data_IF_106320025267
#
_entry.id   IF_106320025267
#
_cell.length_a   1.000
_cell.length_b   1.000
_cell.length_c   1.000
_cell.angle_alpha   90.00
_cell.angle_beta   90.00
_cell.angle_gamma   90.00
#
_symmetry.space_group_name_H-M   'P 1'
#
loop_
_entity.id
_entity.type
_entity.pdbx_description
1 polymer ?
#
# COMPACT_ATOMS: atom_id res chain seq x y z
N UNK A 1 -21.56 10.89 -8.86
CA UNK A 1 -21.70 9.87 -9.06
C UNK A 1 -20.48 9.80 -9.68
N UNK A 2 -19.45 7.99 -9.48
CA UNK A 2 -18.57 7.34 -9.76
C UNK A 2 -18.60 7.21 -11.20
N UNK A 3 -18.22 8.04 -12.36
CA UNK A 3 -18.71 7.07 -13.63
C UNK A 3 -17.53 6.04 -13.41
N UNK A 4 -16.58 5.63 -13.33
CA UNK A 4 -15.42 4.35 -13.29
C UNK A 4 -15.57 3.02 -13.26
N UNK A 5 -16.96 2.62 -12.57
CA UNK A 5 -17.47 1.35 -12.24
C UNK A 5 -18.88 0.52 -12.48
N UNK A 6 -19.02 -0.32 -12.88
CA UNK A 6 -20.35 -0.58 -13.84
C UNK A 6 -21.28 -1.36 -12.23
N UNK A 7 -22.48 -0.06 -12.13
CA UNK A 7 -23.36 -0.20 -11.29
C UNK A 7 -23.70 -1.59 -11.16
N UNK A 8 -23.49 -2.71 -11.94
CA UNK A 8 -24.12 -3.95 -11.81
C UNK A 8 -23.00 -5.07 -11.64
N UNK A 9 -21.65 -4.09 -11.09
CA UNK A 9 -20.43 -5.16 -11.14
C UNK A 9 -20.55 -5.46 -9.20
N UNK A 10 -20.24 -6.67 -8.85
CA UNK A 10 -20.23 -6.68 -7.42
C UNK A 10 -18.93 -5.79 -6.78
N UNK A 11 -18.34 -5.69 -7.35
CA UNK A 11 -17.46 -4.62 -6.73
C UNK A 11 -17.65 -3.24 -6.30
N UNK A 12 -18.70 -3.30 -7.09
CA UNK A 12 -18.95 -1.33 -7.25
C UNK A 12 -20.06 -1.52 -6.21
N UNK A 13 -21.15 -2.69 -5.95
CA UNK A 13 -22.26 -2.91 -4.70
C UNK A 13 -21.29 -2.79 -3.10
N UNK A 14 -20.29 -3.55 -3.59
CA UNK A 14 -19.23 -3.61 -2.00
C UNK A 14 -18.67 -2.28 -1.81
N UNK A 15 -18.23 -1.36 -2.47
CA UNK A 15 -17.26 -0.50 -2.51
C UNK A 15 -18.41 0.48 -2.43
N UNK A 16 -19.73 0.50 -3.02
CA UNK A 16 -20.63 1.78 -2.70
C UNK A 16 -20.92 1.56 -1.29
N UNK A 17 -21.24 0.82 -0.44
CA UNK A 17 -22.03 0.18 0.56
C UNK A 17 -20.59 0.69 1.73
N UNK A 18 -19.19 0.29 1.30
CA UNK A 18 -18.12 0.11 2.07
C UNK A 18 -17.12 1.51 2.18
N UNK A 19 -16.76 1.70 0.58
CA UNK A 19 -15.91 2.52 0.48
C UNK A 19 -16.07 3.59 0.56
N UNK A 20 -14.93 4.14 1.56
CA UNK A 20 -14.92 5.38 2.16
C UNK A 20 -13.66 6.10 1.57
N UNK A 21 -13.90 7.42 1.20
CA UNK A 21 -12.62 8.08 0.80
C UNK A 21 -10.99 8.77 1.28
N UNK A 22 -10.93 7.20 2.20
CA UNK A 22 -9.58 7.97 3.04
C UNK A 22 -9.10 6.51 2.93
N UNK A 23 -7.68 6.51 2.80
CA UNK A 23 -6.73 5.75 2.73
C UNK A 23 -6.53 5.56 0.92
N UNK A 24 -6.69 6.47 0.31
CA UNK A 24 -6.74 6.29 -1.20
C UNK A 24 -5.48 5.79 -2.22
N UNK A 25 -4.06 6.01 -0.91
CA UNK A 25 -2.35 6.00 -1.87
C UNK A 25 -3.11 6.92 -2.81
N UNK A 26 -2.57 6.55 -3.94
CA UNK A 26 -2.46 8.11 -5.51
C UNK A 26 -1.20 7.66 -6.26
N UNK A 27 -0.01 7.54 -5.35
CA UNK A 27 1.21 7.88 -5.48
C UNK A 27 1.93 7.22 -7.14
N UNK A 28 2.64 7.90 -7.67
CA UNK A 28 2.40 7.61 -9.29
C UNK A 28 4.16 7.57 -9.53
N UNK A 29 5.26 6.84 -10.14
CA UNK A 29 6.11 7.10 -10.99
C UNK A 29 6.15 6.29 -12.20
N UNK A 30 6.97 6.87 -13.15
CA UNK A 30 7.36 6.12 -14.14
C UNK A 30 8.49 4.91 -14.62
N UNK A 31 9.10 4.48 -15.09
CA UNK A 31 9.64 3.39 -15.83
C UNK A 31 10.25 3.82 -16.87
N UNK A 32 11.23 3.19 -16.77
CA UNK A 32 12.03 3.38 -18.35
C UNK A 32 11.66 2.70 -19.27
N UNK A 33 10.34 1.43 -19.32
CA UNK A 33 10.24 0.32 -20.13
C UNK A 33 8.69 1.19 -20.16
N UNK A 34 8.46 2.33 -20.40
CA UNK A 34 7.43 2.72 -20.67
C UNK A 34 6.27 2.47 -19.97
N UNK A 35 6.88 2.03 -18.52
CA UNK A 35 5.35 1.39 -18.19
C UNK A 35 5.14 2.37 -16.78
N UNK A 36 4.22 2.71 -15.80
CA UNK A 36 3.96 3.45 -14.65
C UNK A 36 3.80 2.69 -13.18
N UNK A 37 4.06 2.70 -12.36
CA UNK A 37 3.98 2.47 -10.93
C UNK A 37 3.43 3.51 -10.69
N UNK A 38 2.38 2.77 -10.04
CA UNK A 38 0.80 3.56 -8.85
C UNK A 38 0.52 2.48 -7.61
N UNK A 39 0.56 3.27 -7.02
CA UNK A 39 -0.11 2.93 -5.34
C UNK A 39 -1.78 3.25 -5.35
N UNK A 40 -2.50 2.01 -4.96
CA UNK A 40 -3.81 2.23 -4.02
C UNK A 40 -3.55 2.21 -2.78
N UNK A 41 -4.92 2.87 -2.42
CA UNK A 41 -4.98 2.08 -1.18
C UNK A 41 -5.59 1.72 -0.63
N UNK A 42 -6.25 0.91 0.93
CA UNK A 42 -7.33 0.00 0.91
C UNK A 42 -8.92 0.88 1.38
N UNK A 43 -8.51 2.28 1.64
CA UNK A 43 -10.25 2.69 1.13
C UNK A 43 -11.09 2.09 2.37
N UNK A 44 -10.53 1.93 3.37
CA UNK A 44 -11.05 0.84 4.58
C UNK A 44 -11.59 -0.45 4.52
N UNK A 45 -11.16 -1.04 2.60
CA UNK A 45 -11.24 -2.83 2.63
C UNK A 45 -10.62 -3.27 3.07
N UNK A 46 -10.18 -3.30 4.27
CA UNK A 46 -8.60 -3.90 4.86
C UNK A 46 -8.42 -5.34 4.19
N UNK A 47 -9.63 -5.96 4.58
CA UNK A 47 -9.64 -7.65 3.96
C UNK A 47 -8.68 -7.61 2.27
N UNK A 48 -8.88 -6.49 1.97
CA UNK A 48 -8.43 -6.45 0.03
C UNK A 48 -7.10 -6.26 0.09
N UNK A 49 -6.55 -6.03 1.10
CA UNK A 49 -5.25 -5.40 1.10
C UNK A 49 -4.24 -6.96 1.05
N UNK A 50 -4.62 -7.89 1.50
CA UNK A 50 -4.18 -9.23 1.64
C UNK A 50 -4.96 -9.87 0.36
N UNK A 51 -5.82 -10.18 -0.43
CA UNK A 51 -6.07 -10.53 -1.44
C UNK A 51 -5.39 -10.10 -2.47
N UNK A 52 -4.94 -10.99 -3.34
CA UNK A 52 -4.21 -11.11 -4.41
C UNK A 52 -5.04 -10.47 -5.93
N UNK A 53 -6.13 -11.01 -5.85
CA UNK A 53 -6.95 -10.75 -6.99
C UNK A 53 -7.36 -9.11 -6.86
N UNK A 54 -7.54 -8.80 -6.21
CA UNK A 54 -7.75 -7.25 -5.46
C UNK A 54 -6.21 -6.10 -5.83
N UNK A 55 -7.44 -5.13 -6.56
CA UNK A 55 -6.40 -3.99 -6.67
C UNK A 55 -6.06 -2.62 -5.47
N UNK A 56 -6.69 -2.89 -4.81
CA UNK A 56 -6.64 -2.07 -3.05
C UNK A 56 -5.60 -2.23 -2.23
N UNK A 57 -4.84 -1.74 -1.79
CA UNK A 57 -3.81 -1.98 -0.95
C UNK A 57 -2.82 -2.56 -1.26
N UNK A 58 -2.30 -2.13 -2.46
CA UNK A 58 -1.06 -2.67 -3.99
C UNK A 58 -0.56 -1.41 -3.94
N UNK A 59 0.53 -1.90 -4.51
CA UNK A 59 1.02 -1.43 -5.64
C UNK A 59 1.56 -2.11 -6.89
N UNK A 60 1.08 -1.42 -8.21
CA UNK A 60 1.20 -1.83 -9.24
C UNK A 60 2.03 -1.33 -10.46
N UNK A 61 2.13 -2.51 -11.68
CA UNK A 61 2.82 -2.00 -12.38
C UNK A 61 1.89 -2.03 -13.58
N UNK A 62 1.97 -0.91 -14.04
CA UNK A 62 0.75 -0.89 -15.55
C UNK A 62 2.06 -0.16 -17.07
N UNK A 63 1.64 -1.39 -17.64
CA UNK A 63 2.22 -1.43 -19.27
C UNK A 63 1.49 -0.38 -20.17
N UNK A 64 1.64 0.55 -20.32
CA UNK A 64 1.31 1.83 -21.19
C UNK A 64 0.56 1.29 -22.63
N UNK A 65 1.18 0.35 -23.23
CA UNK A 65 0.69 -0.19 -24.51
C UNK A 65 -0.20 -0.78 -24.30
N UNK A 66 -0.07 -1.77 -23.38
CA UNK A 66 -0.76 -3.20 -23.46
C UNK A 66 -2.15 -3.30 -22.87
N UNK A 67 -1.91 -1.76 -21.79
CA UNK A 67 -3.11 -1.36 -20.69
C UNK A 67 -3.27 -2.62 -19.51
N UNK A 68 -2.51 -3.45 -19.97
CA UNK A 68 -2.36 -4.66 -18.57
C UNK A 68 -2.04 -3.81 -17.16
N UNK A 69 -2.22 -5.38 -16.52
CA UNK A 69 -1.31 -4.54 -15.35
C UNK A 69 -0.69 -5.75 -14.27
N UNK A 70 0.19 -5.82 -13.41
CA UNK A 70 0.57 -6.96 -12.50
C UNK A 70 0.55 -6.07 -11.02
N UNK A 71 0.20 -6.85 -10.52
CA UNK A 71 0.64 -6.35 -8.82
C UNK A 71 2.66 -6.58 -8.20
N UNK A 72 2.82 -5.55 -8.10
CA UNK A 72 4.47 -5.42 -7.70
C UNK A 72 4.01 -6.42 -6.17
N UNK A 73 3.33 -5.16 -5.44
CA UNK A 73 3.32 -5.98 -4.17
C UNK A 73 1.61 -5.72 -3.54
N UNK A 74 1.59 -6.13 -2.16
CA UNK A 74 0.42 -6.66 -1.33
C UNK A 74 0.55 -5.49 -0.14
N UNK A 75 -0.75 -5.76 0.67
CA UNK A 75 -0.54 -5.38 2.43
C UNK A 75 -0.26 -3.94 2.46
N UNK A 76 -0.89 -3.07 1.83
CA UNK A 76 -0.47 -1.79 1.30
C UNK A 76 -1.86 -1.12 2.42
N UNK A 77 -1.95 0.07 3.33
CA UNK A 77 -2.71 0.25 3.98
C UNK A 77 -3.03 1.54 3.36
N UNK A 78 -1.74 2.79 3.22
CA UNK A 78 -2.41 4.15 2.62
C UNK A 78 -0.80 4.70 2.13
N UNK A 79 -0.28 3.95 1.06
CA UNK A 79 0.91 4.22 0.55
C UNK A 79 0.80 5.94 -0.95
N UNK A 80 1.47 6.59 -0.32
CA UNK A 80 1.23 8.02 -0.77
C UNK A 80 2.44 8.50 -1.22
N UNK A 81 3.65 8.15 -1.16
CA UNK A 81 4.69 8.49 -1.73
C UNK A 81 5.58 7.26 -2.38
N UNK A 82 5.83 7.15 -3.60
CA UNK A 82 6.64 6.36 -4.08
C UNK A 82 8.05 6.93 -5.07
N UNK A 83 9.29 6.46 -4.79
CA UNK A 83 10.37 6.87 -5.87
C UNK A 83 11.01 5.15 -6.52
N UNK A 84 11.18 5.23 -7.78
CA UNK A 84 11.93 4.32 -7.63
C UNK A 84 13.12 4.75 -8.77
N UNK A 85 14.13 4.20 -8.13
CA UNK A 85 15.35 4.21 -8.64
C UNK A 85 15.47 3.23 -9.81
N UNK A 86 15.68 3.74 -11.24
CA UNK A 86 15.74 2.80 -12.08
C UNK A 86 17.29 1.85 -12.11
N UNK A 87 18.44 2.50 -11.75
CA UNK A 87 19.65 1.95 -11.69
C UNK A 87 19.85 0.77 -11.05
N UNK A 88 19.22 1.08 -9.82
CA UNK A 88 19.43 -0.04 -8.89
C UNK A 88 18.15 -1.05 -8.95
N UNK A 89 17.25 -0.75 -10.18
CA UNK A 89 16.19 -1.61 -9.59
C UNK A 89 14.77 -1.58 -8.50
N UNK A 90 15.56 -0.14 -7.76
CA UNK A 90 14.58 -0.01 -6.26
C UNK A 90 13.38 0.85 -6.46
N UNK A 91 12.54 -0.12 -5.24
CA UNK A 91 11.39 1.29 -5.27
C UNK A 91 10.98 1.03 -3.99
N UNK A 92 10.95 2.57 -3.59
CA UNK A 92 10.71 2.86 -2.06
C UNK A 92 9.33 3.14 -1.88
N UNK A 93 8.86 3.27 -1.29
CA UNK A 93 7.25 3.81 -0.63
C UNK A 93 6.88 4.54 0.75
N UNK A 94 6.27 5.46 1.06
CA UNK A 94 5.82 6.10 2.30
C UNK A 94 4.48 5.66 2.60
N UNK A 95 4.56 5.32 3.61
CA UNK A 95 2.88 4.58 3.90
C UNK A 95 2.81 5.18 5.17
N UNK A 96 1.28 5.54 5.13
CA UNK A 96 0.26 5.76 6.32
C UNK A 96 -0.04 4.38 6.97
N UNK A 97 0.24 4.23 8.15
CA UNK A 97 -0.24 2.94 8.76
C UNK A 97 -1.62 3.44 10.02
N UNK A 98 -1.53 2.77 11.03
CA UNK A 98 -2.60 2.83 11.79
C UNK A 98 -2.25 4.22 12.39
N UNK A 99 -2.85 4.42 13.92
CA UNK A 99 -2.60 5.36 14.86
C UNK A 99 -0.80 5.46 15.11
N UNK A 100 0.07 6.17 14.22
CA UNK A 100 1.37 5.98 14.03
C UNK A 100 1.88 4.73 13.45
N UNK A 101 2.94 4.35 13.69
CA UNK A 101 4.06 3.48 12.88
C UNK A 101 3.75 3.57 11.45
N UNK A 102 3.81 5.32 10.83
CA UNK A 102 4.16 5.18 9.37
C UNK A 102 5.61 4.43 9.29
N UNK A 103 5.26 4.43 7.70
CA UNK A 103 6.83 3.62 7.23
C UNK A 103 7.27 3.92 6.18
N UNK A 104 8.54 3.95 5.97
CA UNK A 104 9.50 4.25 4.52
C UNK A 104 9.78 2.33 4.44
N UNK A 105 9.20 1.59 3.19
CA UNK A 105 8.93 0.53 2.86
C UNK A 105 9.83 0.48 1.63
N UNK A 106 10.67 -0.53 1.69
CA UNK A 106 11.43 -0.99 0.19
C UNK A 106 11.07 -2.03 -0.36
N UNK A 107 11.52 -2.20 -1.90
CA UNK A 107 11.56 -3.02 -2.73
C UNK A 107 12.60 -3.20 -3.28
N UNK A 108 13.37 -4.27 -2.86
CA UNK A 108 14.42 -4.68 -3.84
C UNK A 108 15.34 -4.82 -5.16
N UNK A 109 14.13 -5.04 -5.51
CA UNK A 109 13.84 -5.71 -7.45
C UNK A 109 12.34 -5.55 -7.66
N UNK A 110 11.30 -5.13 -8.34
CA UNK A 110 10.16 -4.88 -9.10
C UNK A 110 10.07 -6.16 -9.93
N UNK A 111 11.15 -6.56 -9.84
CA UNK A 111 10.90 -7.18 -11.38
C UNK A 111 10.70 -9.10 -10.92
N UNK A 112 10.63 -8.93 -9.73
CA UNK A 112 10.47 -10.61 -9.19
C UNK A 112 9.13 -10.91 -9.42
N UNK A 113 8.66 -11.86 -9.82
CA UNK A 113 7.28 -12.43 -10.02
C UNK A 113 6.72 -12.76 -8.85
N UNK A 114 7.52 -12.95 -7.85
CA UNK A 114 6.69 -12.99 -6.33
C UNK A 114 6.32 -11.64 -5.72
N UNK A 115 4.90 -11.61 -5.49
CA UNK A 115 4.25 -10.39 -5.14
C UNK A 115 4.97 -10.42 -3.88
N UNK A 116 5.55 -8.87 -3.14
CA UNK A 116 5.85 -9.23 -1.91
C UNK A 116 5.02 -8.52 -1.09
N UNK A 117 4.72 -8.63 0.16
CA UNK A 117 2.98 -8.48 1.67
C UNK A 117 4.14 -7.81 2.41
N UNK A 118 4.01 -6.54 2.43
CA UNK A 118 3.90 -5.61 3.71
C UNK A 118 3.49 -5.54 5.02
N UNK A 119 2.20 -6.56 5.00
CA UNK A 119 1.58 -7.66 6.07
C UNK A 119 0.00 -6.75 6.38
N UNK A 120 -0.14 -5.25 6.04
CA UNK A 120 -1.23 -5.01 5.93
C UNK A 120 -2.75 -5.55 5.79
N UNK A 121 -3.39 -6.03 6.77
CA UNK A 121 -3.86 -5.41 7.75
C UNK A 121 -3.40 -6.25 9.34
N UNK A 122 -2.70 -7.35 8.72
CA UNK A 122 -1.97 -8.56 9.87
C UNK A 122 -0.95 -7.78 10.81
N UNK A 123 -0.39 -7.31 10.40
CA UNK A 123 0.59 -6.47 11.09
C UNK A 123 0.85 -4.94 10.93
N UNK A 124 1.12 -3.95 12.09
CA UNK A 124 1.61 -2.75 12.19
C UNK A 124 2.40 -2.59 12.72
N UNK A 125 3.02 -1.35 12.54
CA UNK A 125 3.88 -0.66 13.99
C UNK A 125 2.73 0.19 14.78
N UNK A 126 2.33 0.56 13.97
CA UNK A 126 0.97 1.78 14.62
C UNK A 126 0.14 0.68 15.12
N UNK A 127 -0.90 1.34 16.34
CA UNK A 127 -2.10 1.45 16.72
C UNK A 127 -3.31 1.00 16.02
N UNK A 128 -4.32 0.62 16.85
CA UNK A 128 -5.81 0.52 16.08
C UNK A 128 -6.07 1.78 16.56
N UNK A 129 -7.13 2.20 16.04
CA UNK A 129 -8.06 3.50 16.13
C UNK A 129 -9.46 3.08 17.49
N UNK A 130 -9.16 1.86 18.34
CA UNK A 130 -10.10 1.15 18.59
C UNK A 130 -11.57 0.98 18.30
N UNK A 131 -12.79 1.33 18.45
CA UNK A 131 -13.82 0.77 18.27
C UNK A 131 -14.81 1.07 16.98
N UNK A 132 -14.00 1.76 15.95
CA UNK A 132 -14.11 1.47 14.60
C UNK A 132 -14.19 0.48 13.83
N UNK A 133 -13.49 -0.72 14.58
CA UNK A 133 -13.18 -1.97 14.44
C UNK A 133 -13.47 -2.63 13.92
N UNK A 134 -14.56 -2.62 14.62
CA UNK A 134 -15.74 -3.99 15.15
C UNK A 134 -16.79 -4.10 14.18
N UNK A 135 -16.92 -3.54 12.91
CA UNK A 135 -18.02 -3.62 11.94
C UNK A 135 -17.56 -4.61 11.25
N UNK A 136 -16.30 -4.53 10.89
CA UNK A 136 -15.37 -5.89 10.09
C UNK A 136 -15.10 -7.01 10.81
N UNK A 137 -15.94 -8.47 10.22
CA UNK A 137 -16.11 -9.50 10.78
C UNK A 137 -15.04 -10.43 10.69
N UNK A 138 -13.95 -9.66 9.65
CA UNK A 138 -13.03 -10.49 9.02
C UNK A 138 -11.72 -11.32 10.33
N UNK A 139 -11.77 -12.44 10.39
CA UNK A 139 -10.41 -12.98 11.13
C UNK A 139 -9.27 -12.42 11.19
N UNK A 140 -8.76 -11.71 10.05
CA UNK A 140 -7.78 -11.10 9.73
C UNK A 140 -7.78 -9.57 10.37
N UNK A 141 -8.91 -9.30 10.50
CA UNK A 141 -8.94 -7.14 11.04
C UNK A 141 -9.25 -7.85 12.83
N UNK A 142 -9.70 -8.85 13.12
CA UNK A 142 -9.50 -9.25 14.31
C UNK A 142 -8.28 -9.05 15.30
N UNK A 143 -7.10 -9.87 14.56
CA UNK A 143 -6.18 -9.90 14.78
C UNK A 143 -4.58 -8.72 14.58
N UNK A 144 -5.58 -7.59 13.49
CA UNK A 144 -4.50 -6.88 13.22
C UNK A 144 -3.55 -5.98 13.73
N UNK A 145 -4.47 -5.44 14.80
CA UNK A 145 -3.89 -4.82 15.88
C UNK A 145 -3.13 -4.52 16.89
N UNK A 146 -2.85 -6.50 16.99
CA UNK A 146 -2.26 -6.73 18.13
C UNK A 146 -0.15 -7.25 17.53
N UNK A 147 -0.44 -7.30 16.32
CA UNK A 147 0.87 -7.89 15.59
C UNK A 147 1.60 -6.33 15.15
N UNK A 148 3.10 -6.65 15.76
CA UNK A 148 3.70 -5.01 15.73
C UNK A 148 4.86 -5.59 14.77
N UNK A 149 5.32 -7.02 14.58
CA UNK A 149 6.47 -7.70 13.46
C UNK A 149 5.90 -8.09 12.21
N UNK A 150 6.01 -7.54 11.19
CA UNK A 150 6.01 -7.64 10.02
C UNK A 150 6.42 -8.82 10.12
N UNK A 151 7.44 -8.91 10.41
CA UNK A 151 8.84 -10.75 10.54
C UNK A 151 8.45 -11.80 10.63
N UNK A 152 7.70 -11.45 11.87
CA UNK A 152 7.10 -12.57 12.74
C UNK A 152 5.67 -12.98 12.58
N UNK A 153 5.20 -12.76 11.03
CA UNK A 153 3.81 -13.44 10.24
C UNK A 153 4.64 -13.48 8.80
N UNK A 154 5.93 -13.60 8.55
CA UNK A 154 6.12 -13.49 7.60
C UNK A 154 6.25 -12.75 6.03
N UNK A 155 6.07 -11.53 6.76
CA UNK A 155 5.99 -10.30 5.64
C UNK A 155 6.86 -9.71 6.11
N UNK A 156 7.27 -8.60 4.92
CA UNK A 156 8.41 -7.77 4.76
C UNK A 156 8.25 -6.33 5.83
N UNK A 157 9.67 -6.57 6.36
CA UNK A 157 10.12 -5.41 7.41
C UNK A 157 10.37 -3.91 6.51
N UNK A 158 9.67 -3.00 6.99
CA UNK A 158 9.62 -1.73 6.75
C UNK A 158 11.18 -1.39 6.47
N UNK A 159 11.72 -0.85 5.62
CA UNK A 159 13.19 0.40 5.95
C UNK A 159 13.34 0.69 7.34
N UNK A 160 12.45 1.52 7.68
CA UNK A 160 12.13 2.38 8.73
C UNK A 160 10.85 2.69 9.21
N UNK A 161 10.26 2.74 10.30
CA UNK A 161 8.60 2.28 10.84
C UNK A 161 9.15 3.87 11.69
N UNK A 162 8.26 4.61 12.24
CA UNK A 162 8.26 5.67 13.16
C UNK A 162 6.91 4.82 14.18
N UNK A 163 7.43 5.54 15.15
CA UNK A 163 6.93 5.08 16.30
C UNK A 163 5.48 5.74 16.36
N UNK A 164 4.35 5.93 17.73
CA UNK A 164 3.13 5.88 17.88
C UNK A 164 2.88 7.55 17.46
N UNK A 165 3.70 7.99 17.47
CA UNK A 165 3.85 9.66 16.82
C UNK A 165 3.30 9.63 15.15
N UNK A 166 2.66 9.52 14.39
CA UNK A 166 2.14 10.00 13.43
C UNK A 166 3.09 11.32 12.62
N UNK A 167 3.36 10.50 11.63
CA UNK A 167 4.14 11.52 10.97
C UNK A 167 4.13 11.71 9.08
N UNK A 168 2.83 11.23 8.97
CA UNK A 168 2.09 11.10 7.38
C UNK A 168 2.96 11.54 6.73
N UNK A 169 3.31 10.45 6.15
CA UNK A 169 4.86 10.92 4.68
C UNK A 169 4.11 10.55 3.80
N UNK A 170 4.13 11.74 2.91
CA UNK A 170 3.18 11.60 1.75
C UNK A 170 3.94 11.75 0.13
N UNK A 171 5.37 11.98 1.00
CA UNK A 171 6.56 11.78 -0.80
C UNK A 171 7.61 11.49 -0.13
N UNK A 172 8.23 10.54 -1.38
CA UNK A 172 10.20 10.48 -1.35
C UNK A 172 10.47 10.72 -2.49
N UNK A 173 11.51 10.92 -2.18
CA UNK A 173 12.45 11.36 -2.98
C UNK A 173 14.48 11.18 -2.83
N UNK A 174 14.99 11.07 -3.94
CA UNK A 174 16.43 10.83 -3.94
C UNK A 174 16.71 12.77 -3.70
N UNK A 175 17.73 12.83 -2.96
CA UNK A 175 18.21 13.74 -2.76
C UNK A 175 19.72 14.06 -3.57
N UNK A 176 19.56 15.01 -4.60
CA UNK A 176 20.66 14.86 -5.23
C UNK A 176 22.05 15.49 -4.50
N UNK A 177 23.34 14.56 -4.94
CA UNK A 177 24.42 14.84 -4.15
C UNK A 177 25.24 16.01 -4.05
N UNK A 178 24.54 17.08 -4.63
CA UNK A 178 24.96 18.40 -4.89
C UNK A 178 24.84 18.96 -3.84
N UNK A 179 23.34 18.80 -3.41
CA UNK A 179 22.65 19.86 -2.12
C UNK A 179 23.43 18.93 -0.98
N UNK A 180 24.31 18.29 -0.20
CA UNK A 180 24.87 17.80 0.95
C UNK A 180 26.34 18.56 1.52
N UNK A 181 25.25 19.62 1.75
CA UNK A 181 26.20 20.95 2.44
C UNK A 181 25.48 21.16 4.09
#
# INVERSE_FOLDING_TARGET
PNTCVNENDEYYKIANERLQPLQSGGAMTKTNNNKIIFSTGEFRLRDLAQDKESVFGKIIEIDRESKKFRIISMGHRNPQGIYYNQEKNILLSTEHSAQGGDEININPSIEEEKIKNYGWPISSYGEHYGFDIRDDSSVLYEIAPLNKSHKNFGFIEPLKYFDLKARAPSAIAEVNKNLKN
#
